data_IF_929455901495
#
_entry.id   IF_929455901495
#
_cell.length_a   1.000
_cell.length_b   1.000
_cell.length_c   1.000
_cell.angle_alpha   90.00
_cell.angle_beta   90.00
_cell.angle_gamma   90.00
#
_symmetry.space_group_name_H-M   'P 1'
#
loop_
_entity.id
_entity.type
_entity.pdbx_description
1 polymer ?
#
# COMPACT_ATOMS: atom_id res chain seq x y z
N UNK A 1 11.46 -68.56 3.13
CA UNK A 1 11.66 -68.36 5.06
C UNK A 1 10.38 -67.34 4.97
N UNK A 2 9.21 -66.85 4.75
CA UNK A 2 8.23 -67.03 5.68
C UNK A 2 8.39 -66.11 6.40
N UNK A 3 7.58 -65.00 6.70
CA UNK A 3 6.45 -64.95 7.06
C UNK A 3 5.46 -63.60 6.93
N UNK A 4 4.27 -63.66 6.19
CA UNK A 4 2.73 -62.96 6.79
C UNK A 4 2.87 -62.02 7.70
N UNK A 5 2.65 -60.95 8.27
CA UNK A 5 1.52 -60.69 9.27
C UNK A 5 0.20 -59.48 8.43
N UNK A 6 -0.89 -60.41 8.51
CA UNK A 6 -1.95 -59.71 7.99
C UNK A 6 -1.99 -58.97 9.45
N UNK A 7 -2.77 -57.41 9.07
CA UNK A 7 -3.57 -57.10 10.21
C UNK A 7 -5.00 -57.12 9.73
N UNK A 8 -5.73 -57.44 10.71
CA UNK A 8 -7.59 -57.59 10.39
C UNK A 8 -7.85 -56.20 10.89
N UNK A 9 -8.39 -55.25 10.22
CA UNK A 9 -9.33 -54.51 10.57
C UNK A 9 -10.67 -54.78 10.71
N UNK A 10 -11.71 -55.09 11.89
CA UNK A 10 -12.45 -55.38 12.23
C UNK A 10 -13.62 -54.55 11.99
N UNK A 11 -15.15 -54.81 11.12
CA UNK A 11 -15.97 -53.34 10.64
C UNK A 11 -17.19 -54.08 11.27
N UNK A 12 -17.48 -53.10 12.12
CA UNK A 12 -19.15 -53.71 13.20
C UNK A 12 -20.25 -53.00 12.53
N UNK A 13 -20.72 -53.32 11.59
CA UNK A 13 -22.37 -53.38 11.61
C UNK A 13 -22.77 -54.03 10.08
N UNK A 14 -23.44 -55.18 10.43
CA UNK A 14 -23.94 -56.04 9.74
C UNK A 14 -25.31 -55.45 8.48
N UNK A 15 -25.20 -54.71 7.06
CA UNK A 15 -26.23 -55.59 6.06
C UNK A 15 -26.22 -56.05 4.83
N UNK A 16 -27.00 -57.17 4.98
CA UNK A 16 -27.03 -58.19 3.74
C UNK A 16 -27.02 -57.42 2.43
N UNK A 17 -26.70 -57.86 1.45
CA UNK A 17 -26.56 -57.73 0.07
C UNK A 17 -27.88 -57.55 -0.58
N UNK A 18 -28.33 -56.85 -0.79
CA UNK A 18 -29.50 -56.18 -1.89
C UNK A 18 -29.26 -56.11 -3.30
N UNK A 19 -30.12 -57.60 -4.04
CA UNK A 19 -29.79 -57.79 -5.59
C UNK A 19 -30.22 -56.57 -6.51
N UNK A 20 -28.70 -56.66 -7.54
CA UNK A 20 -29.25 -55.67 -8.46
C UNK A 20 -30.34 -55.82 -9.69
N UNK A 21 -31.34 -55.46 -9.55
CA UNK A 21 -32.38 -55.14 -10.58
C UNK A 21 -31.53 -54.37 -11.87
N UNK A 22 -31.49 -54.64 -12.69
CA UNK A 22 -31.79 -54.02 -13.96
C UNK A 22 -32.39 -52.73 -14.30
N UNK A 23 -32.03 -51.41 -14.18
CA UNK A 23 -33.14 -50.57 -14.52
C UNK A 23 -32.16 -49.86 -15.47
N UNK A 24 -33.04 -49.92 -16.66
CA UNK A 24 -32.72 -49.67 -17.98
C UNK A 24 -33.22 -48.03 -17.96
N UNK A 25 -32.67 -46.96 -18.43
CA UNK A 25 -33.11 -45.68 -18.11
C UNK A 25 -33.85 -45.05 -19.21
N UNK A 26 -35.51 -45.27 -19.09
CA UNK A 26 -36.27 -44.13 -19.83
C UNK A 26 -35.85 -42.67 -19.94
N UNK A 27 -35.63 -42.73 -21.34
CA UNK A 27 -35.24 -41.44 -21.86
C UNK A 27 -36.40 -40.27 -22.53
N UNK A 28 -37.22 -40.88 -21.45
CA UNK A 28 -38.48 -39.95 -22.03
C UNK A 28 -38.83 -38.85 -20.80
N UNK A 29 -38.62 -39.02 -19.46
CA UNK A 29 -39.00 -38.17 -18.82
C UNK A 29 -38.06 -36.94 -18.14
N UNK A 30 -36.51 -37.04 -18.53
CA UNK A 30 -36.01 -35.80 -18.28
C UNK A 30 -36.33 -34.84 -19.31
N UNK A 31 -36.86 -35.20 -20.32
CA UNK A 31 -37.37 -33.82 -21.98
C UNK A 31 -38.29 -33.95 -21.03
N UNK A 32 -39.88 -34.03 -20.61
CA UNK A 32 -40.67 -33.79 -20.15
C UNK A 32 -40.72 -32.51 -19.10
N UNK A 33 -39.88 -32.92 -17.82
CA UNK A 33 -39.14 -31.95 -16.83
C UNK A 33 -38.69 -30.81 -17.23
N UNK A 34 -37.65 -30.37 -18.31
CA UNK A 34 -36.85 -29.55 -18.50
C UNK A 34 -37.96 -28.68 -19.68
N UNK A 35 -39.36 -28.84 -20.26
CA UNK A 35 -39.74 -28.52 -21.01
C UNK A 35 -40.88 -27.83 -19.86
N UNK A 36 -40.80 -28.58 -18.67
CA UNK A 36 -42.29 -27.66 -17.87
C UNK A 36 -41.21 -27.08 -16.81
N UNK A 37 -40.11 -26.73 -16.48
CA UNK A 37 -39.72 -25.67 -16.21
C UNK A 37 -39.35 -24.50 -16.76
N UNK A 38 -39.03 -24.24 -17.84
CA UNK A 38 -38.90 -22.89 -18.76
C UNK A 38 -40.98 -22.75 -19.05
N UNK A 39 -41.63 -23.40 -19.44
CA UNK A 39 -43.14 -23.10 -18.85
C UNK A 39 -43.26 -22.40 -17.54
N UNK A 40 -42.91 -22.70 -16.91
CA UNK A 40 -43.21 -21.99 -15.30
C UNK A 40 -42.57 -20.89 -15.07
N UNK A 41 -41.69 -20.56 -15.63
CA UNK A 41 -40.78 -19.48 -15.24
C UNK A 41 -40.89 -18.27 -16.32
N UNK A 42 -41.49 -18.88 -17.82
CA UNK A 42 -41.84 -17.76 -18.42
C UNK A 42 -43.40 -17.10 -17.95
N UNK A 43 -44.26 -18.12 -17.55
CA UNK A 43 -45.22 -17.76 -16.58
C UNK A 43 -45.61 -17.15 -15.42
N UNK A 44 -44.21 -17.24 -14.69
CA UNK A 44 -43.86 -15.88 -13.58
C UNK A 44 -43.50 -15.15 -14.03
N UNK A 45 -42.54 -14.85 -15.10
CA UNK A 45 -42.28 -13.34 -15.53
C UNK A 45 -43.47 -12.87 -16.37
N UNK A 46 -44.50 -13.41 -16.75
CA UNK A 46 -45.36 -13.12 -17.70
C UNK A 46 -46.34 -12.51 -16.13
N UNK A 47 -46.95 -13.21 -15.12
CA UNK A 47 -47.44 -12.38 -14.18
C UNK A 47 -47.05 -11.68 -13.38
N UNK A 48 -45.64 -11.86 -13.38
CA UNK A 48 -44.99 -10.28 -12.66
C UNK A 48 -45.32 -8.71 -13.69
N UNK A 49 -45.53 -9.17 -14.96
CA UNK A 49 -45.45 -8.10 -15.81
C UNK A 49 -47.33 -7.67 -15.72
N UNK A 50 -48.17 -8.50 -15.52
CA UNK A 50 -49.81 -7.98 -15.19
C UNK A 50 -49.64 -7.95 -14.21
N UNK A 51 -49.21 -7.65 -13.01
CA UNK A 51 -48.90 -7.39 -11.82
C UNK A 51 -49.93 -6.24 -11.28
N UNK A 52 -50.53 -6.24 -10.69
CA UNK A 52 -51.71 -4.78 -10.09
C UNK A 52 -50.62 -3.68 -9.88
N UNK A 53 -49.51 -3.88 -10.02
CA UNK A 53 -48.23 -2.65 -9.56
C UNK A 53 -48.16 -1.89 -10.71
N UNK A 54 -48.37 -2.19 -12.13
CA UNK A 54 -47.77 -1.78 -12.91
C UNK A 54 -49.19 -0.78 -13.91
N UNK A 55 -50.65 -1.45 -13.46
CA UNK A 55 -52.04 -1.18 -13.86
C UNK A 55 -52.21 0.58 -13.84
N UNK A 56 -51.62 1.08 -13.26
CA UNK A 56 -52.02 2.60 -12.58
C UNK A 56 -50.94 3.69 -13.09
N UNK A 57 -51.16 4.50 -14.23
CA UNK A 57 -50.28 5.39 -14.33
C UNK A 57 -49.40 6.04 -13.19
N UNK A 58 -50.54 6.32 -11.92
CA UNK A 58 -50.00 6.73 -10.63
C UNK A 58 -48.49 5.70 -10.03
N UNK A 59 -48.76 4.76 -10.04
CA UNK A 59 -47.92 3.63 -9.54
C UNK A 59 -46.69 3.78 -10.44
N UNK A 60 -47.10 3.33 -11.74
CA UNK A 60 -45.53 3.61 -12.72
C UNK A 60 -45.18 4.78 -12.37
N UNK A 61 -45.13 6.06 -12.07
CA UNK A 61 -44.80 7.15 -11.15
C UNK A 61 -43.99 6.91 -9.88
N UNK A 62 -44.67 6.39 -9.11
CA UNK A 62 -44.10 6.08 -7.69
C UNK A 62 -42.86 5.18 -7.91
N UNK A 63 -42.80 4.00 -8.63
CA UNK A 63 -41.98 3.34 -8.90
C UNK A 63 -40.89 4.03 -10.00
N UNK A 64 -41.13 4.84 -10.67
CA UNK A 64 -40.19 5.43 -11.33
C UNK A 64 -39.30 6.45 -10.26
N UNK A 65 -40.13 7.19 -9.33
CA UNK A 65 -39.51 7.98 -8.71
C UNK A 65 -38.80 7.54 -7.90
N UNK A 66 -38.90 5.94 -7.49
CA UNK A 66 -38.08 4.96 -6.49
C UNK A 66 -36.77 4.41 -6.79
N UNK A 67 -37.30 4.24 -8.54
CA UNK A 67 -36.22 3.06 -9.03
C UNK A 67 -35.30 4.11 -9.61
N UNK A 68 -35.70 5.40 -9.71
CA UNK A 68 -34.63 6.40 -10.60
C UNK A 68 -33.17 6.58 -9.60
N UNK A 69 -33.99 6.99 -8.37
CA UNK A 69 -32.57 7.51 -7.71
C UNK A 69 -31.57 6.31 -7.33
N UNK A 70 -32.33 4.66 -7.42
CA UNK A 70 -31.74 3.97 -6.40
C UNK A 70 -30.93 3.30 -7.67
N UNK A 71 -31.22 3.27 -9.15
CA UNK A 71 -30.40 3.48 -10.30
C UNK A 71 -29.37 4.28 -10.53
N UNK A 72 -29.57 5.56 -10.01
CA UNK A 72 -28.57 6.62 -10.23
C UNK A 72 -27.35 6.54 -8.90
N UNK A 73 -27.83 6.08 -7.42
CA UNK A 73 -26.76 5.77 -6.92
C UNK A 73 -26.23 4.53 -6.82
N UNK A 74 -26.90 3.33 -7.58
CA UNK A 74 -25.89 1.95 -8.17
C UNK A 74 -25.06 2.33 -9.25
N UNK A 75 -25.44 3.31 -10.34
CA UNK A 75 -24.47 3.72 -10.80
C UNK A 75 -23.40 5.24 -10.44
N UNK A 76 -23.77 5.41 -9.72
CA UNK A 76 -22.84 6.29 -8.82
C UNK A 76 -21.79 5.11 -7.89
N UNK A 77 -22.03 4.29 -7.71
CA UNK A 77 -21.54 3.20 -7.00
C UNK A 77 -20.48 2.49 -8.02
N UNK A 78 -21.15 1.86 -8.90
CA UNK A 78 -20.61 1.10 -9.98
C UNK A 78 -19.29 2.52 -10.46
N UNK A 79 -19.76 3.28 -11.00
CA UNK A 79 -18.31 4.14 -10.92
C UNK A 79 -17.40 4.25 -10.21
N UNK A 80 -17.65 4.25 -8.85
CA UNK A 80 -16.17 4.20 -8.18
C UNK A 80 -15.52 2.73 -7.94
N UNK A 81 -16.13 1.95 -8.66
CA UNK A 81 -14.85 0.33 -8.90
C UNK A 81 -14.41 0.97 -10.64
N UNK A 82 -14.21 2.20 -11.29
CA UNK A 82 -13.68 2.31 -12.31
C UNK A 82 -12.61 2.65 -12.02
N UNK A 83 -11.42 2.28 -12.47
CA UNK A 83 -10.34 2.81 -12.40
C UNK A 83 -9.93 3.89 -13.42
N UNK A 84 -9.64 5.31 -13.20
CA UNK A 84 -9.46 6.17 -14.73
C UNK A 84 -8.04 6.31 -15.05
N UNK A 85 -7.25 6.46 -16.18
CA UNK A 85 -5.76 6.23 -16.10
C UNK A 85 -5.62 7.71 -15.92
N UNK A 86 -4.58 7.68 -15.22
CA UNK A 86 -3.57 9.10 -14.58
C UNK A 86 -2.32 9.08 -15.01
N UNK A 87 -1.56 10.06 -15.10
CA UNK A 87 -0.50 10.34 -15.21
C UNK A 87 0.70 10.57 -14.37
N UNK A 88 1.99 10.35 -14.53
CA UNK A 88 3.35 10.81 -13.78
C UNK A 88 3.66 11.97 -14.08
N UNK A 89 4.14 13.20 -13.65
CA UNK A 89 5.23 14.15 -13.50
C UNK A 89 6.81 13.63 -13.71
N UNK A 90 7.57 14.90 -14.78
CA UNK A 90 8.69 15.07 -14.57
C UNK A 90 9.29 16.11 -13.88
N UNK A 91 10.41 15.94 -12.64
CA UNK A 91 10.60 17.12 -11.66
C UNK A 91 12.04 16.66 -11.76
N UNK A 92 12.66 17.96 -10.92
CA UNK A 92 13.93 17.34 -11.28
C UNK A 92 15.37 16.86 -11.88
N UNK A 93 15.06 17.61 -12.98
CA UNK A 93 15.29 17.17 -14.18
C UNK A 93 16.89 17.68 -14.50
N UNK A 94 17.66 16.94 -14.34
CA UNK A 94 19.56 17.20 -14.31
C UNK A 94 20.09 16.32 -15.87
N UNK A 95 20.89 17.08 -16.49
CA UNK A 95 21.17 16.60 -17.65
C UNK A 95 20.18 16.15 -18.91
N UNK A 96 20.16 15.17 -19.71
CA UNK A 96 19.66 15.22 -20.65
C UNK A 96 18.93 13.79 -20.42
N UNK A 97 17.90 13.98 -20.53
CA UNK A 97 16.38 13.07 -20.52
C UNK A 97 15.48 12.81 -21.51
N UNK A 98 15.33 11.35 -21.89
CA UNK A 98 14.22 11.34 -23.45
C UNK A 98 13.22 10.84 -23.00
N UNK A 99 11.95 10.83 -23.98
CA UNK A 99 10.90 10.41 -23.61
C UNK A 99 10.72 9.80 -24.96
N UNK A 100 10.15 9.02 -24.78
CA UNK A 100 9.23 7.67 -25.68
C UNK A 100 7.65 7.59 -25.99
N UNK A 101 7.07 8.29 -26.38
CA UNK A 101 5.35 8.47 -26.13
C UNK A 101 4.80 7.02 -26.89
N UNK A 102 3.73 6.13 -26.31
CA UNK A 102 3.45 5.70 -26.94
C UNK A 102 3.00 5.63 -28.20
N UNK A 103 3.20 4.76 -28.84
CA UNK A 103 3.23 4.56 -30.85
C UNK A 103 3.77 5.44 -31.35
N UNK A 104 4.86 6.09 -30.54
CA UNK A 104 5.93 6.32 -31.53
C UNK A 104 7.44 5.78 -31.79
N UNK A 105 8.24 5.92 -32.10
CA UNK A 105 9.51 4.96 -32.37
C UNK A 105 10.83 5.94 -32.27
N UNK A 106 10.73 7.39 -32.22
CA UNK A 106 11.47 8.30 -31.86
C UNK A 106 11.78 8.84 -30.22
N UNK A 107 12.79 9.07 -29.93
CA UNK A 107 12.89 9.86 -28.55
C UNK A 107 12.88 11.44 -28.70
N UNK A 108 12.59 11.98 -27.98
CA UNK A 108 12.01 13.05 -27.37
C UNK A 108 12.80 13.50 -26.40
N UNK A 109 13.49 14.88 -26.27
CA UNK A 109 14.55 15.67 -25.33
C UNK A 109 13.07 15.78 -24.64
N UNK A 110 13.23 15.12 -22.91
CA UNK A 110 12.48 15.69 -21.83
C UNK A 110 12.34 17.19 -21.27
N UNK A 111 11.69 17.69 -21.34
CA UNK A 111 11.73 18.80 -20.43
C UNK A 111 11.30 18.84 -18.54
N UNK A 112 11.65 19.92 -17.57
CA UNK A 112 10.62 19.73 -16.56
C UNK A 112 9.22 19.93 -16.85
N UNK A 113 8.57 19.43 -15.49
CA UNK A 113 7.05 18.88 -15.85
C UNK A 113 6.70 18.55 -16.73
N UNK A 114 7.16 17.91 -17.74
CA UNK A 114 6.75 17.16 -18.85
C UNK A 114 5.55 15.83 -18.32
N UNK A 115 4.62 15.59 -19.06
CA UNK A 115 3.62 14.67 -18.39
C UNK A 115 4.12 13.52 -19.46
N UNK A 116 3.85 11.87 -18.25
CA UNK A 116 4.45 10.68 -18.74
C UNK A 116 2.99 9.92 -18.37
N UNK A 117 2.58 9.27 -19.81
CA UNK A 117 1.18 8.19 -19.56
C UNK A 117 1.63 7.12 -19.43
N UNK A 118 0.56 6.23 -19.51
CA UNK A 118 0.66 5.05 -20.15
C UNK A 118 1.52 4.18 -20.96
N UNK A 119 2.02 3.18 -20.98
CA UNK A 119 3.23 2.77 -21.93
C UNK A 119 4.36 3.83 -22.66
N UNK A 120 4.72 5.24 -22.03
CA UNK A 120 5.36 5.82 -22.26
C UNK A 120 6.64 5.47 -21.41
N UNK A 121 7.82 5.87 -22.20
CA UNK A 121 9.16 5.93 -21.47
C UNK A 121 10.08 6.71 -21.11
N UNK A 122 11.05 6.70 -20.36
CA UNK A 122 11.91 7.44 -20.02
C UNK A 122 13.25 7.24 -19.63
N UNK A 123 14.27 7.09 -20.29
CA UNK A 123 15.63 7.23 -20.08
C UNK A 123 16.63 8.30 -20.12
N UNK A 124 17.79 7.97 -18.87
CA UNK A 124 18.40 8.97 -18.43
C UNK A 124 19.59 8.81 -19.38
N UNK A 125 20.56 9.88 -19.48
CA UNK A 125 22.05 9.85 -20.08
C UNK A 125 23.05 9.61 -18.66
N UNK A 126 24.17 10.08 -19.30
CA UNK A 126 25.45 9.56 -18.20
C UNK A 126 25.50 11.16 -17.38
N UNK A 127 25.62 10.55 -16.48
CA UNK A 127 25.54 12.33 -15.51
C UNK A 127 24.24 13.36 -15.49
N UNK A 128 22.97 12.34 -15.49
CA UNK A 128 21.70 12.65 -15.64
C UNK A 128 20.63 11.98 -14.95
N UNK A 129 19.86 12.93 -14.09
CA UNK A 129 18.53 12.08 -13.60
C UNK A 129 17.40 13.20 -14.21
N UNK A 130 16.52 12.59 -13.08
CA UNK A 130 15.39 12.94 -13.30
C UNK A 130 13.96 12.00 -12.13
N UNK A 131 13.20 13.08 -11.47
CA UNK A 131 12.24 12.66 -10.61
C UNK A 131 10.87 12.26 -11.54
N UNK A 132 10.71 11.09 -11.15
CA UNK A 132 8.76 10.90 -11.99
C UNK A 132 7.58 11.29 -10.73
N UNK A 133 7.12 11.96 -10.37
CA UNK A 133 6.59 12.20 -9.30
C UNK A 133 4.79 11.63 -9.59
N UNK A 134 4.15 11.10 -8.86
CA UNK A 134 2.92 9.93 -8.87
C UNK A 134 1.76 10.66 -8.04
N UNK A 135 0.81 10.96 -8.15
CA UNK A 135 -0.18 11.58 -7.10
C UNK A 135 0.45 12.44 -5.84
N UNK A 136 1.22 13.28 -6.24
CA UNK A 136 2.09 14.63 -5.72
C UNK A 136 2.32 13.96 -4.69
N UNK A 137 2.70 12.73 -4.20
CA UNK A 137 3.35 12.48 -3.07
C UNK A 137 4.34 10.90 -3.20
N UNK A 138 3.89 9.94 -4.37
CA UNK A 138 5.39 8.96 -4.59
C UNK A 138 5.94 9.39 -5.47
N UNK A 139 7.29 9.38 -5.14
CA UNK A 139 8.54 9.15 -6.14
C UNK A 139 9.05 8.26 -6.48
N UNK A 140 9.64 8.58 -7.99
CA UNK A 140 10.66 7.68 -8.64
C UNK A 140 11.85 8.06 -9.15
N UNK A 141 13.35 8.41 -8.39
CA UNK A 141 14.14 9.03 -9.13
C UNK A 141 15.34 8.21 -9.74
N UNK A 142 15.53 8.46 -11.23
CA UNK A 142 16.27 7.60 -11.79
C UNK A 142 17.48 8.38 -12.01
N UNK A 143 18.21 7.87 -11.70
CA UNK A 143 19.89 7.73 -11.83
C UNK A 143 20.34 8.00 -13.29
N UNK A 144 21.57 7.88 -13.67
CA UNK A 144 22.18 7.60 -14.97
C UNK A 144 22.23 6.59 -15.46
N UNK A 145 22.12 6.65 -16.57
CA UNK A 145 22.05 5.53 -17.51
C UNK A 145 20.25 4.33 -17.43
N UNK A 146 19.66 4.98 -16.91
CA UNK A 146 18.52 4.60 -16.36
C UNK A 146 17.69 4.44 -17.34
N UNK A 147 16.81 3.40 -17.92
CA UNK A 147 15.56 3.32 -18.70
C UNK A 147 14.26 2.41 -18.00
N UNK A 148 13.04 3.25 -18.16
CA UNK A 148 11.74 2.84 -17.48
C UNK A 148 10.85 2.72 -18.10
N UNK A 149 10.01 2.08 -18.18
CA UNK A 149 8.47 2.08 -18.60
C UNK A 149 7.60 2.50 -17.69
N UNK A 150 6.70 3.59 -17.59
CA UNK A 150 5.42 3.80 -17.15
C UNK A 150 4.37 2.65 -17.98
N UNK A 151 4.28 1.38 -16.83
CA UNK A 151 3.07 0.55 -17.66
C UNK A 151 1.71 0.78 -17.13
N UNK A 152 1.53 1.38 -15.91
CA UNK A 152 -0.05 1.54 -15.70
C UNK A 152 0.18 2.66 -14.67
N UNK A 153 -0.76 4.17 -14.63
CA UNK A 153 -1.46 4.98 -13.85
C UNK A 153 -2.32 5.12 -13.60
N UNK A 154 -3.06 4.37 -12.52
CA UNK A 154 -4.60 4.73 -12.41
C UNK A 154 -5.09 5.17 -11.36
N UNK A 155 -6.13 5.44 -10.91
CA UNK A 155 -6.70 5.79 -9.69
C UNK A 155 -8.33 5.77 -9.71
N UNK A 156 -8.48 5.27 -8.51
CA UNK A 156 -10.06 5.45 -8.83
C UNK A 156 -10.83 6.49 -7.98
N UNK A 157 -11.88 7.17 -8.61
CA UNK A 157 -12.61 8.30 -8.68
C UNK A 157 -12.57 8.44 -6.67
N UNK A 158 -12.35 9.43 -6.79
CA UNK A 158 -12.06 10.33 -5.12
C UNK A 158 -10.27 10.07 -4.82
N UNK A 159 -9.45 9.36 -5.49
CA UNK A 159 -8.41 8.98 -5.24
C UNK A 159 -7.91 7.93 -4.05
N UNK A 160 -9.15 7.61 -3.86
CA UNK A 160 -9.46 6.05 -2.76
C UNK A 160 -7.79 5.11 -3.00
N UNK A 161 -8.16 4.63 -4.28
CA UNK A 161 -7.07 3.78 -4.48
C UNK A 161 -6.42 4.00 -5.61
N UNK A 162 -5.27 4.03 -5.67
CA UNK A 162 -3.77 4.21 -6.50
C UNK A 162 -3.17 3.02 -7.00
N UNK A 163 -3.14 2.85 -8.41
CA UNK A 163 -2.42 1.63 -9.27
C UNK A 163 -1.28 2.10 -9.87
N UNK A 164 0.35 2.22 -9.18
CA UNK A 164 1.56 2.15 -10.28
C UNK A 164 2.18 1.13 -11.15
N UNK A 165 2.09 0.93 -11.69
CA UNK A 165 3.28 0.05 -12.72
C UNK A 165 4.53 0.04 -13.38
N UNK A 166 5.32 0.11 -13.04
CA UNK A 166 6.67 0.53 -13.83
C UNK A 166 7.71 -0.40 -14.24
N UNK A 167 8.31 -0.43 -14.92
CA UNK A 167 9.29 -1.16 -15.64
C UNK A 167 10.41 -0.92 -15.86
N UNK A 168 11.77 -1.26 -15.30
CA UNK A 168 12.96 -0.85 -15.03
C UNK A 168 13.55 -1.82 -15.80
N UNK A 169 14.10 -1.47 -17.32
CA UNK A 169 14.96 -2.51 -18.03
C UNK A 169 16.18 -2.23 -18.01
N UNK A 170 16.69 -1.26 -17.20
CA UNK A 170 18.73 -1.02 -17.04
C UNK A 170 18.33 -0.01 -16.22
N UNK A 171 20.01 0.19 -15.67
CA UNK A 171 20.11 1.66 -14.53
C UNK A 171 19.65 0.98 -13.17
N UNK A 172 19.33 2.42 -12.16
CA UNK A 172 18.90 2.62 -10.92
C UNK A 172 17.98 3.16 -10.81
N UNK A 173 16.65 2.95 -10.20
CA UNK A 173 15.82 3.56 -9.42
C UNK A 173 16.08 3.78 -7.99
N UNK A 174 15.54 4.82 -7.99
CA UNK A 174 15.03 5.23 -6.00
C UNK A 174 13.05 5.47 -5.99
N UNK A 175 12.78 4.60 -5.76
CA UNK A 175 11.53 4.40 -5.23
C UNK A 175 11.21 4.54 -3.61
N UNK A 176 10.31 6.02 -3.49
CA UNK A 176 9.42 6.28 -2.58
C UNK A 176 8.46 6.48 -2.89
N UNK A 177 7.82 5.04 -2.38
CA UNK A 177 6.02 5.23 -2.32
C UNK A 177 5.53 5.13 -0.84
N UNK A 178 4.64 5.92 -1.19
CA UNK A 178 4.31 6.39 0.18
C UNK A 178 3.35 5.54 0.01
N UNK A 179 2.39 4.80 1.77
CA UNK A 179 1.71 4.02 2.04
C UNK A 179 0.76 4.56 1.59
N UNK A 180 -0.02 3.89 0.80
CA UNK A 180 -1.47 4.68 0.59
C UNK A 180 -2.78 4.03 1.64
N UNK A 181 -3.28 4.65 1.99
CA UNK A 181 -4.76 4.57 2.80
C UNK A 181 -5.37 3.30 2.53
N UNK A 182 -5.77 3.19 1.18
CA UNK A 182 -6.73 1.94 0.55
C UNK A 182 -5.97 0.97 0.31
N UNK A 183 -6.17 -0.45 0.61
CA UNK A 183 -5.36 -1.50 0.86
C UNK A 183 -5.25 -2.28 -0.62
N UNK A 184 -6.29 -1.17 -1.47
CA UNK A 184 -6.56 -1.70 -2.80
C UNK A 184 -5.22 -1.16 -3.91
N UNK A 185 -4.83 -0.20 -3.55
CA UNK A 185 -3.27 0.62 -4.18
C UNK A 185 -2.01 -0.27 -4.04
N UNK A 186 -1.77 -0.37 -4.97
CA UNK A 186 -0.82 -1.28 -5.23
C UNK A 186 0.54 -0.07 -5.91
N UNK A 187 1.81 -0.53 -5.32
CA UNK A 187 3.07 0.12 -5.79
C UNK A 187 4.11 -1.40 -6.67
N UNK A 188 4.07 -1.37 -8.11
CA UNK A 188 4.85 -2.62 -8.59
C UNK A 188 5.99 -1.87 -9.48
N UNK A 189 7.15 -2.84 -9.20
CA UNK A 189 8.24 -2.52 -9.34
C UNK A 189 8.45 -3.62 -10.68
N UNK A 190 8.54 -4.06 -11.67
CA UNK A 190 9.21 -5.28 -12.49
C UNK A 190 10.27 -4.64 -13.15
N UNK A 191 10.94 -5.70 -13.20
CA UNK A 191 12.27 -5.61 -13.83
C UNK A 191 12.72 -6.86 -15.04
N UNK A 192 13.16 -7.13 -15.74
CA UNK A 192 13.97 -8.28 -16.74
C UNK A 192 13.43 -9.66 -15.81
N UNK A 193 13.64 -9.95 -14.10
CA UNK A 193 13.95 -11.41 -13.95
C UNK A 193 13.28 -10.97 -12.23
N UNK A 194 12.82 -9.98 -12.26
CA UNK A 194 11.64 -9.98 -10.81
C UNK A 194 10.69 -8.97 -11.25
N UNK A 195 9.33 -9.25 -10.30
CA UNK A 195 8.63 -8.07 -9.83
C UNK A 195 8.28 -7.89 -8.29
N UNK A 196 8.55 -6.55 -8.20
CA UNK A 196 8.49 -6.21 -6.76
C UNK A 196 6.89 -5.28 -6.66
N UNK A 197 6.42 -5.54 -5.61
CA UNK A 197 5.29 -4.59 -4.79
C UNK A 197 5.73 -4.37 -3.59
N UNK A 198 5.34 -2.88 -3.66
CA UNK A 198 6.21 -2.39 -2.71
C UNK A 198 4.83 -1.68 -1.84
N UNK A 199 4.65 -1.57 -0.58
CA UNK A 199 3.54 -1.31 0.49
C UNK A 199 4.29 -0.36 1.69
N UNK A 200 4.47 0.85 0.64
CA UNK A 200 4.81 2.07 1.95
C UNK A 200 6.13 1.86 2.11
N UNK A 201 7.24 1.78 0.93
CA UNK A 201 8.56 1.51 1.53
C UNK A 201 9.37 2.42 0.39
N UNK A 202 10.67 2.80 1.02
CA UNK A 202 11.88 3.27 0.29
C UNK A 202 12.78 2.14 -0.05
N UNK A 203 13.31 2.22 -1.57
CA UNK A 203 13.94 1.10 -1.99
C UNK A 203 14.55 1.80 -3.36
N UNK A 204 15.80 0.82 -3.40
CA UNK A 204 16.37 1.22 -4.36
C UNK A 204 16.30 -0.55 -5.57
N UNK A 205 16.28 -0.04 -6.44
CA UNK A 205 16.36 -0.93 -7.94
C UNK A 205 17.02 -0.54 -9.20
N UNK A 206 18.17 -1.53 -8.82
CA UNK A 206 19.51 -1.90 -9.82
C UNK A 206 18.87 -3.09 -10.80
N UNK A 207 18.99 -2.56 -12.02
CA UNK A 207 19.17 -3.69 -13.25
C UNK A 207 20.33 -3.78 -13.83
N UNK A 208 21.67 -4.51 -13.77
CA UNK A 208 22.71 -4.79 -14.60
C UNK A 208 22.42 -4.83 -16.49
N UNK A 209 23.21 -4.56 -16.89
CA UNK A 209 23.12 -5.04 -18.38
C UNK A 209 23.26 -6.85 -18.80
N UNK A 210 23.00 -6.99 -18.25
CA UNK A 210 23.40 -8.54 -17.95
C UNK A 210 21.65 -9.22 -17.77
N UNK A 211 20.91 -8.13 -16.88
CA UNK A 211 19.53 -7.92 -16.72
C UNK A 211 19.02 -8.84 -15.47
N UNK A 212 20.50 -8.93 -14.10
CA UNK A 212 20.42 -9.10 -13.11
C UNK A 212 20.05 -8.33 -12.42
N UNK A 213 19.54 -8.44 -11.25
CA UNK A 213 18.53 -7.42 -10.20
C UNK A 213 18.99 -7.44 -9.34
N UNK A 214 18.97 -6.13 -8.23
CA UNK A 214 19.32 -5.97 -6.97
C UNK A 214 18.02 -5.28 -6.75
N UNK A 215 17.74 -5.68 -5.28
CA UNK A 215 16.84 -4.44 -4.82
C UNK A 215 17.27 -4.79 -2.91
N UNK A 216 17.58 -3.24 -3.07
CA UNK A 216 17.66 -2.63 -1.16
C UNK A 216 16.71 -2.14 -0.69
N UNK A 217 16.13 -2.67 0.08
CA UNK A 217 15.06 -2.12 1.07
C UNK A 217 15.42 -0.82 2.46
N UNK A 218 15.72 0.05 2.04
CA UNK A 218 15.36 1.43 3.43
C UNK A 218 15.37 1.43 3.63
N UNK A 219 13.65 1.45 3.96
CA UNK A 219 12.17 1.74 4.82
C UNK A 219 11.38 0.85 4.60
N UNK A 220 10.75 0.19 5.38
CA UNK A 220 9.36 -0.19 5.20
C UNK A 220 9.59 -1.62 4.80
N UNK A 221 8.33 -2.18 4.08
CA UNK A 221 8.43 -3.63 3.48
C UNK A 221 8.14 -3.67 1.27
N UNK A 222 8.99 -4.88 1.19
CA UNK A 222 8.37 -4.99 -0.04
C UNK A 222 8.29 -6.40 -0.35
N UNK A 223 7.71 -6.85 -1.51
CA UNK A 223 7.54 -8.30 -1.47
C UNK A 223 7.84 -8.52 -2.86
N UNK A 224 9.16 -9.13 -3.00
CA UNK A 224 9.75 -9.43 -4.59
C UNK A 224 9.49 -11.05 -4.77
N UNK A 225 9.01 -11.10 -5.87
CA UNK A 225 8.59 -12.08 -6.57
C UNK A 225 9.52 -12.74 -7.78
N UNK A 226 10.10 -13.48 -7.79
CA UNK A 226 11.02 -14.23 -8.77
C UNK A 226 10.44 -16.20 -9.54
N UNK A 227 9.63 -16.06 -10.36
CA UNK A 227 8.77 -16.74 -11.20
C UNK A 227 8.14 -17.73 -9.95
N UNK A 228 8.14 -18.85 -9.67
CA UNK A 228 6.71 -19.16 -8.50
C UNK A 228 7.50 -18.74 -6.99
N UNK A 229 8.96 -18.14 -6.84
CA UNK A 229 9.19 -17.86 -5.56
C UNK A 229 9.11 -16.37 -5.11
N UNK A 230 8.37 -16.11 -3.50
CA UNK A 230 8.51 -14.72 -3.11
C UNK A 230 8.74 -14.67 -2.03
N UNK A 231 9.32 -13.37 -1.57
CA UNK A 231 10.15 -13.46 -0.95
C UNK A 231 9.65 -11.80 -0.57
N UNK A 232 9.53 -12.00 1.44
CA UNK A 232 9.20 -10.04 1.75
C UNK A 232 10.75 -9.88 2.25
N UNK A 233 10.71 -8.70 1.84
CA UNK A 233 11.81 -8.03 2.58
C UNK A 233 11.43 -7.11 3.34
N UNK A 234 12.30 -6.62 4.61
CA UNK A 234 12.12 -5.73 5.13
C UNK A 234 13.54 -4.86 5.72
N UNK A 235 12.91 -3.61 6.45
CA UNK A 235 14.09 -2.61 6.43
C UNK A 235 15.07 -3.49 6.53
N UNK A 236 16.60 -2.69 5.61
CA UNK A 236 18.24 -3.28 5.94
C UNK A 236 18.17 -4.73 5.21
N UNK A 237 16.96 -5.53 4.43
CA UNK A 237 17.46 -6.43 3.71
C UNK A 237 17.61 -6.38 2.31
N UNK A 238 18.22 -7.02 1.53
CA UNK A 238 18.58 -6.87 0.13
C UNK A 238 18.22 -8.33 -0.55
N UNK A 239 17.70 -8.24 -1.81
CA UNK A 239 17.23 -9.35 -2.71
C UNK A 239 18.47 -8.64 -3.64
N UNK A 240 18.98 -10.63 -4.06
CA UNK A 240 19.92 -9.96 -5.19
C UNK A 240 19.34 -11.18 -6.25
N UNK A 241 19.16 -11.40 -7.43
CA UNK A 241 18.53 -12.06 -8.28
C UNK A 241 19.22 -11.70 -10.13
N UNK A 242 19.96 -13.03 -10.31
CA UNK A 242 20.69 -13.51 -11.32
C UNK A 242 20.15 -13.29 -12.52
N UNK A 243 20.69 -13.19 -13.55
CA UNK A 243 20.64 -13.08 -14.79
C UNK A 243 19.36 -14.19 -15.40
N UNK A 244 19.52 -15.39 -14.46
CA UNK A 244 19.07 -17.09 -14.46
C UNK A 244 18.30 -17.17 -13.32
N UNK A 245 17.63 -16.02 -13.05
CA UNK A 245 16.23 -15.52 -12.11
C UNK A 245 16.36 -16.72 -10.76
N UNK A 246 17.70 -16.85 -10.37
CA UNK A 246 18.33 -17.17 -9.06
C UNK A 246 17.86 -15.84 -7.78
N UNK A 247 17.22 -16.14 -7.17
CA UNK A 247 16.86 -15.26 -5.87
C UNK A 247 17.80 -15.51 -4.45
N UNK A 248 18.65 -14.72 -4.37
CA UNK A 248 19.21 -14.85 -2.97
C UNK A 248 18.79 -13.30 -1.72
N UNK A 249 19.22 -13.66 -0.51
CA UNK A 249 18.69 -12.60 0.66
C UNK A 249 19.52 -12.75 1.73
N UNK A 250 20.30 -11.16 1.58
CA UNK A 250 20.97 -10.73 2.75
C UNK A 250 20.66 -9.66 3.73
N UNK A 251 20.94 -9.59 4.32
CA UNK A 251 21.13 -8.47 5.63
C UNK A 251 21.59 -7.16 5.41
N UNK A 252 21.26 -6.38 4.84
CA UNK A 252 23.12 -5.10 4.97
C UNK A 252 23.07 -4.44 6.10
N UNK A 253 21.58 -3.69 6.89
CA UNK A 253 21.86 -3.18 7.81
C UNK A 253 20.84 -3.64 8.90
N UNK A 254 20.66 -3.55 10.26
CA UNK A 254 19.62 -3.53 11.44
C UNK A 254 19.61 -2.47 11.85
N UNK A 255 18.11 -2.29 12.18
CA UNK A 255 17.87 -1.19 11.97
C UNK A 255 18.23 -0.64 13.57
N UNK A 256 18.41 0.53 13.88
CA UNK A 256 19.06 0.90 15.29
C UNK A 256 18.70 2.27 15.78
N UNK A 257 18.14 2.14 17.54
CA UNK A 257 17.96 3.11 17.78
C UNK A 257 18.97 4.41 18.20
N UNK A 258 19.98 4.18 18.46
CA UNK A 258 21.28 4.96 19.00
C UNK A 258 21.84 6.15 18.14
N UNK A 259 21.55 5.91 16.86
CA UNK A 259 21.78 7.37 16.05
C UNK A 259 21.02 8.54 16.49
N UNK A 260 19.88 7.83 16.32
CA UNK A 260 18.61 9.51 16.98
C UNK A 260 18.66 9.38 18.01
N UNK A 261 19.14 8.64 19.01
CA UNK A 261 19.21 8.92 20.53
C UNK A 261 20.27 10.07 21.07
N UNK A 262 21.39 9.48 20.28
CA UNK A 262 22.76 9.83 20.42
C UNK A 262 22.84 11.58 19.77
N UNK A 263 21.89 11.65 19.07
CA UNK A 263 21.24 12.76 18.10
C UNK A 263 21.05 13.63 18.57
N UNK A 264 19.47 13.67 19.61
CA UNK A 264 18.46 14.16 20.80
C UNK A 264 19.87 14.33 21.82
N UNK A 265 20.25 13.43 22.91
CA UNK A 265 21.62 13.55 23.48
C UNK A 265 22.02 15.22 23.26
N UNK A 266 22.68 14.79 22.29
CA UNK A 266 23.49 15.85 22.02
C UNK A 266 23.21 16.96 22.08
N UNK A 267 21.72 16.90 21.07
CA UNK A 267 21.41 18.48 21.45
C UNK A 267 21.13 18.81 22.20
N UNK A 268 20.99 17.81 23.84
CA UNK A 268 20.15 18.79 25.21
C UNK A 268 21.44 18.83 25.70
N UNK A 269 22.82 18.04 25.29
CA UNK A 269 23.82 18.39 25.96
C UNK A 269 24.67 19.71 25.75
N UNK A 270 24.08 19.99 24.48
CA UNK A 270 24.59 21.41 23.74
C UNK A 270 24.68 23.05 24.86
N UNK A 271 25.54 23.41 24.84
CA UNK A 271 25.70 24.87 26.18
C UNK A 271 24.53 25.47 25.60
N UNK A 272 24.03 25.94 24.12
CA UNK A 272 22.93 26.71 23.89
C UNK A 272 21.96 26.54 24.85
N UNK A 273 20.98 28.18 24.79
CA UNK A 273 19.83 27.99 25.15
C UNK A 273 18.52 27.38 24.82
N UNK A 274 18.78 27.56 23.23
CA UNK A 274 18.07 27.00 22.49
C UNK A 274 18.54 25.65 22.19
N UNK A 275 17.30 24.64 22.53
CA UNK A 275 17.34 22.97 21.65
C UNK A 275 17.04 23.28 20.01
N UNK A 276 17.98 22.73 19.47
CA UNK A 276 17.50 22.78 17.78
C UNK A 276 17.87 21.08 17.55
N UNK A 277 16.67 19.98 16.92
CA UNK A 277 17.18 18.98 16.49
C UNK A 277 16.08 18.60 15.68
N UNK A 278 16.69 18.55 14.16
CA UNK A 278 16.74 18.08 12.68
C UNK A 278 16.54 16.15 13.02
N UNK A 279 15.36 16.17 12.30
CA UNK A 279 15.09 14.24 12.61
C UNK A 279 15.10 14.07 11.12
N UNK A 280 15.57 13.40 10.28
CA UNK A 280 15.51 12.93 8.88
C UNK A 280 14.30 11.82 9.33
N UNK A 281 13.87 11.72 8.17
CA UNK A 281 12.09 10.52 7.98
C UNK A 281 12.88 8.89 8.14
N UNK A 282 14.21 9.21 7.44
CA UNK A 282 15.20 7.68 7.75
C UNK A 282 15.22 7.27 8.86
N UNK A 283 16.10 8.77 9.66
CA UNK A 283 16.61 8.17 11.36
C UNK A 283 15.29 7.49 12.15
N UNK A 284 13.83 8.32 11.72
CA UNK A 284 12.94 8.34 12.51
C UNK A 284 12.47 6.67 12.33
N UNK A 285 12.36 6.40 11.09
CA UNK A 285 12.02 4.83 10.83
C UNK A 285 12.87 3.48 11.43
N UNK A 286 14.08 4.21 11.27
CA UNK A 286 14.89 3.43 11.63
C UNK A 286 14.89 3.49 13.69
N UNK A 287 14.96 4.13 14.13
CA UNK A 287 14.70 4.04 15.40
C UNK A 287 12.80 3.31 15.61
N UNK A 288 11.80 3.52 15.06
CA UNK A 288 10.29 3.17 15.25
C UNK A 288 10.58 1.29 14.97
N UNK A 289 11.52 1.18 14.00
CA UNK A 289 11.61 -0.27 14.02
C UNK A 289 12.47 -0.87 14.74
N UNK A 290 13.77 -0.73 15.00
CA UNK A 290 14.15 -0.83 16.19
C UNK A 290 13.48 -1.24 17.49
N UNK A 291 12.61 0.22 17.78
CA UNK A 291 11.65 0.29 18.86
C UNK A 291 10.81 -0.85 18.94
N UNK A 292 9.89 -1.25 18.14
CA UNK A 292 8.62 -1.55 17.60
C UNK A 292 9.37 -2.96 17.61
N UNK A 293 10.18 -3.54 17.23
CA UNK A 293 10.44 -4.96 16.88
C UNK A 293 10.94 -5.42 18.37
N UNK A 294 11.77 -4.75 19.53
CA UNK A 294 12.26 -4.71 21.09
C UNK A 294 11.10 -5.18 21.51
N UNK A 295 9.91 -3.97 21.55
CA UNK A 295 9.18 -3.45 22.42
C UNK A 295 7.78 -3.97 22.28
N UNK A 296 7.57 -4.25 21.26
CA UNK A 296 6.05 -4.33 20.73
C UNK A 296 5.64 -5.57 20.18
N UNK A 297 5.11 -6.59 21.18
CA UNK A 297 4.72 -8.14 20.42
C UNK A 297 3.64 -7.86 19.14
N UNK A 298 2.81 -6.98 19.55
CA UNK A 298 1.52 -7.02 18.81
C UNK A 298 1.12 -6.16 17.60
N UNK A 299 2.43 -5.45 17.17
CA UNK A 299 2.93 -4.64 15.75
C UNK A 299 4.01 -4.96 15.25
N UNK A 300 4.10 -5.09 14.04
CA UNK A 300 5.27 -5.02 13.14
C UNK A 300 4.75 -4.24 11.64
N UNK A 301 6.07 -3.76 11.06
CA UNK A 301 6.41 -3.08 10.04
C UNK A 301 5.78 -1.28 10.26
N UNK A 302 6.38 -0.87 11.35
CA UNK A 302 6.09 0.99 11.62
C UNK A 302 6.76 1.75 10.49
N UNK A 303 5.90 2.37 10.01
CA UNK A 303 6.70 3.81 9.08
C UNK A 303 6.18 5.28 9.63
N UNK A 304 6.70 5.99 8.93
CA UNK A 304 6.71 7.36 9.00
C UNK A 304 7.19 7.81 7.62
N UNK A 305 6.12 8.41 7.35
CA UNK A 305 6.30 8.98 6.14
C UNK A 305 6.21 11.01 6.38
N UNK A 306 7.19 11.76 6.38
CA UNK A 306 7.15 13.15 7.10
C UNK A 306 6.69 14.10 5.60
N UNK A 307 5.62 14.42 5.03
CA UNK A 307 5.34 15.31 4.49
C UNK A 307 5.07 16.52 4.66
N UNK A 308 4.95 17.76 3.72
CA UNK A 308 5.06 19.22 3.97
C UNK A 308 3.69 19.14 5.12
N UNK A 309 4.17 19.43 5.79
CA UNK A 309 2.90 19.53 7.59
C UNK A 309 2.24 19.24 8.06
N UNK A 310 2.65 17.65 7.63
CA UNK A 310 1.88 16.43 8.01
C UNK A 310 2.65 14.81 8.42
N UNK A 311 2.90 14.26 9.43
CA UNK A 311 3.14 13.07 8.97
C UNK A 311 2.10 11.80 9.08
N UNK A 312 2.66 11.10 8.43
CA UNK A 312 1.31 9.65 8.40
C UNK A 312 2.61 8.27 8.94
N UNK A 313 1.97 7.89 9.99
CA UNK A 313 2.38 7.05 10.60
C UNK A 313 1.49 5.81 10.17
N UNK A 314 2.06 4.49 10.02
CA UNK A 314 1.41 3.13 9.15
C UNK A 314 2.13 1.96 10.54
N UNK A 315 1.52 1.30 10.84
CA UNK A 315 1.49 -0.16 11.44
C UNK A 315 0.89 -1.06 10.76
N UNK A 316 1.55 -2.25 11.19
CA UNK A 316 0.71 -3.63 10.67
C UNK A 316 0.46 -4.44 12.70
N UNK A 317 -0.78 -4.25 12.81
CA UNK A 317 -1.79 -4.68 13.91
C UNK A 317 -1.26 -6.24 13.82
N UNK A 318 -0.78 -6.71 14.24
CA UNK A 318 -0.88 -8.64 14.20
C UNK A 318 -1.54 -8.99 15.01
N UNK A 319 -1.92 -9.00 16.29
CA UNK A 319 -3.15 -9.17 17.87
C UNK A 319 -4.15 -8.33 17.77
N UNK A 320 -5.01 -9.05 18.11
CA UNK A 320 -5.50 -10.20 18.38
C UNK A 320 -6.09 -10.12 16.43
N UNK A 321 -6.02 -9.79 15.26
CA UNK A 321 -6.52 -9.60 14.33
C UNK A 321 -5.50 -8.96 13.26
N UNK A 322 -4.75 -9.23 11.94
CA UNK A 322 -4.14 -8.59 11.27
C UNK A 322 -5.33 -7.43 10.59
N UNK A 323 -4.33 -6.16 11.06
CA UNK A 323 -5.07 -4.91 10.36
C UNK A 323 -3.79 -3.90 10.48
N UNK A 324 -3.76 -3.50 8.72
CA UNK A 324 -2.98 -2.55 8.32
C UNK A 324 -3.59 -0.92 9.04
N UNK A 325 -2.92 -0.29 9.68
CA UNK A 325 -3.63 0.77 10.98
C UNK A 325 -2.70 2.05 9.85
N UNK A 326 -3.29 3.11 9.52
CA UNK A 326 -2.46 4.64 9.39
C UNK A 326 -3.05 5.91 9.96
N UNK A 327 -2.30 6.47 10.03
CA UNK A 327 -2.56 7.79 11.44
C UNK A 327 -1.78 9.01 10.98
N UNK A 328 -3.24 9.74 9.90
CA UNK A 328 -2.20 10.99 9.68
C UNK A 328 -2.38 12.32 11.06
N UNK A 329 -1.18 12.94 10.82
CA UNK A 329 -1.23 14.16 12.34
C UNK A 329 -0.30 15.06 11.63
N UNK A 330 -0.49 16.38 12.51
CA UNK A 330 0.15 17.02 12.06
C UNK A 330 0.80 17.73 13.70
N UNK A 331 1.72 18.59 14.36
CA UNK A 331 2.51 18.91 15.29
C UNK A 331 2.56 20.17 15.27
N UNK A 332 2.20 20.42 16.21
CA UNK A 332 2.07 22.23 16.89
C UNK A 332 3.07 22.22 18.23
N UNK A 333 3.31 23.70 18.36
CA UNK A 333 4.21 23.98 19.67
C UNK A 333 2.99 24.56 19.90
N UNK A 334 2.78 24.51 21.01
CA UNK A 334 1.69 25.68 21.73
C UNK A 334 1.68 25.49 23.29
N UNK A 335 1.61 26.57 23.72
CA UNK A 335 2.36 26.95 25.78
C UNK A 335 3.31 25.98 25.90
N UNK A 336 4.23 26.27 25.26
CA UNK A 336 5.86 25.38 25.03
C UNK A 336 5.86 23.81 25.51
N UNK A 337 4.49 22.88 24.61
CA UNK A 337 4.87 21.95 24.86
C UNK A 337 4.21 21.02 23.57
N UNK A 338 4.58 20.01 22.49
CA UNK A 338 4.53 19.66 21.20
C UNK A 338 2.57 19.28 21.26
N UNK A 339 2.20 19.53 20.57
CA UNK A 339 0.44 18.83 20.64
C UNK A 339 0.47 18.01 19.03
N UNK A 340 0.25 16.87 19.03
CA UNK A 340 -0.39 16.12 17.73
C UNK A 340 -1.65 16.33 17.38
N UNK A 341 -2.69 16.73 16.34
CA UNK A 341 -3.43 16.88 15.89
C UNK A 341 -3.61 15.62 15.07
N UNK A 342 -4.39 15.32 15.50
CA UNK A 342 -4.72 13.71 13.99
C UNK A 342 -5.66 14.04 13.10
N UNK A 343 -5.43 14.12 12.19
CA UNK A 343 -6.36 14.53 11.17
C UNK A 343 -6.89 13.63 10.19
N UNK A 344 -6.14 12.02 10.53
CA UNK A 344 -7.41 10.82 10.13
C UNK A 344 -6.76 9.97 10.66
N UNK A 345 -7.30 8.25 11.07
CA UNK A 345 -7.54 7.35 11.23
C UNK A 345 -7.91 6.33 9.93
N UNK A 346 -7.43 5.59 9.80
CA UNK A 346 -8.02 4.60 9.12
C UNK A 346 -7.23 2.98 9.48
N UNK A 347 -8.22 1.70 9.54
CA UNK A 347 -7.48 0.10 10.10
C UNK A 347 -8.17 -0.56 8.61
N UNK A 348 -7.41 -0.95 7.83
CA UNK A 348 -7.45 -2.00 6.88
C UNK A 348 -8.18 -1.49 5.77
N UNK A 349 -7.59 0.30 5.76
CA UNK A 349 -8.16 0.75 4.38
C UNK A 349 -9.19 1.45 4.81
N UNK A 350 -10.44 0.99 5.48
CA UNK A 350 -11.66 2.11 6.42
C UNK A 350 -11.28 3.12 6.86
N UNK A 351 -11.84 4.10 7.08
CA UNK A 351 -11.85 5.30 7.96
C UNK A 351 -12.26 4.94 9.19
N UNK A 352 -11.51 5.13 9.93
CA UNK A 352 -12.19 5.09 11.86
C UNK A 352 -13.29 6.00 12.09
N UNK A 353 -14.71 5.76 12.08
CA UNK A 353 -15.57 6.55 12.81
C UNK A 353 -15.38 7.44 13.36
N UNK A 354 -15.77 8.79 13.65
CA UNK A 354 -14.90 9.70 14.67
C UNK A 354 -14.63 9.63 16.06
N UNK A 355 -15.93 9.11 16.58
CA UNK A 355 -16.37 9.15 17.87
C UNK A 355 -15.34 7.84 18.43
N UNK A 356 -14.59 6.44 17.33
CA UNK A 356 -13.60 6.02 18.02
C UNK A 356 -12.15 6.31 17.26
N UNK A 357 -12.43 6.97 16.34
CA UNK A 357 -11.46 8.12 16.35
C UNK A 357 -10.81 9.00 17.37
N UNK A 358 -11.61 9.65 17.93
CA UNK A 358 -11.64 10.49 19.16
C UNK A 358 -11.17 10.01 20.46
N UNK A 359 -11.81 8.52 20.92
CA UNK A 359 -10.90 7.95 21.71
C UNK A 359 -9.48 7.42 21.70
N UNK A 360 -9.44 7.06 20.49
CA UNK A 360 -7.88 6.58 20.06
C UNK A 360 -6.83 7.65 20.05
N UNK A 361 -7.11 8.84 19.67
CA UNK A 361 -6.90 10.33 19.60
C UNK A 361 -6.51 10.43 20.91
N UNK A 362 -7.42 10.20 21.84
CA UNK A 362 -7.47 10.79 22.91
C UNK A 362 -6.24 10.11 23.79
N UNK A 363 -6.59 8.68 24.14
CA UNK A 363 -5.74 8.18 24.50
C UNK A 363 -4.31 7.86 23.99
N UNK A 364 -3.77 8.29 22.69
CA UNK A 364 -2.72 8.49 22.36
C UNK A 364 -2.06 9.95 22.57
N UNK A 365 -2.55 10.82 22.69
CA UNK A 365 -2.44 12.58 23.03
C UNK A 365 -2.29 12.11 24.73
N UNK A 366 -3.44 12.08 25.43
CA UNK A 366 -2.84 11.36 26.77
C UNK A 366 -1.39 10.37 27.33
N UNK A 367 -1.06 9.28 26.69
CA UNK A 367 -0.03 8.63 26.62
C UNK A 367 1.22 9.80 26.63
N UNK A 368 1.23 10.12 25.11
CA UNK A 368 2.22 11.52 24.89
C UNK A 368 2.17 12.91 25.94
N UNK A 369 1.09 13.03 26.39
CA UNK A 369 0.81 14.42 27.63
C UNK A 369 1.76 14.03 28.18
N UNK A 370 1.27 12.44 29.08
CA UNK A 370 2.04 12.03 30.63
C UNK A 370 3.36 11.71 29.95
N UNK A 371 3.86 11.41 29.05
CA UNK A 371 5.37 10.68 28.96
C UNK A 371 6.22 12.40 28.93
N UNK A 372 6.19 13.11 28.06
CA UNK A 372 6.74 14.21 27.28
C UNK A 372 6.60 15.23 28.60
N UNK A 373 5.33 15.33 28.85
CA UNK A 373 5.00 16.47 29.97
C UNK A 373 6.03 16.15 31.55
N UNK A 374 6.13 15.05 31.50
CA UNK A 374 6.92 14.52 32.54
C UNK A 374 8.34 14.31 32.47
N UNK A 375 9.03 14.10 31.52
CA UNK A 375 10.10 13.67 30.88
C UNK A 375 11.11 15.43 31.12
N UNK A 376 10.68 16.12 29.93
CA UNK A 376 10.78 17.07 29.30
C UNK A 376 10.53 18.57 29.98
N UNK A 377 9.67 18.27 30.97
CA UNK A 377 9.33 19.38 31.52
C UNK A 377 10.01 20.86 31.44
N UNK A 378 11.57 20.56 31.42
CA UNK A 378 12.22 22.00 31.58
C UNK A 378 13.39 22.16 29.96
N UNK A 379 12.18 21.71 29.14
CA UNK A 379 11.91 22.31 27.61
C UNK A 379 10.94 22.91 27.81
N UNK A 380 10.76 24.29 26.77
CA UNK A 380 9.74 24.76 26.62
C UNK A 380 10.03 24.72 24.57
N UNK A 381 9.25 24.11 23.57
CA UNK A 381 9.09 23.64 22.63
C UNK A 381 8.62 25.26 22.35
N UNK A 382 9.32 25.74 21.26
CA UNK A 382 8.98 26.87 20.72
C UNK A 382 8.29 27.24 19.37
N UNK A 383 8.89 25.69 18.56
CA UNK A 383 8.14 25.68 17.23
C UNK A 383 9.00 24.08 16.67
N UNK A 384 7.94 23.35 15.84
CA UNK A 384 8.33 22.19 15.04
C UNK A 384 7.27 22.46 13.70
N UNK A 385 8.27 22.07 12.71
CA UNK A 385 8.02 22.23 11.41
C UNK A 385 8.19 21.08 10.78
N UNK A 386 7.41 20.39 10.27
CA UNK A 386 6.97 18.90 9.40
C UNK A 386 7.43 19.47 7.50
N UNK A 387 8.55 18.97 7.61
CA UNK A 387 8.81 19.08 5.86
C UNK A 387 8.99 18.09 5.10
N UNK A 388 9.18 17.76 3.40
CA UNK A 388 9.45 16.68 2.62
C UNK A 388 10.37 15.87 3.15
N UNK A 389 10.29 14.57 3.95
CA UNK A 389 11.21 13.60 4.67
C UNK A 389 12.25 14.35 6.05
N UNK A 390 11.83 15.29 6.68
CA UNK A 390 12.58 16.11 7.44
C UNK A 390 11.32 16.02 8.89
N UNK A 391 12.01 16.58 9.59
CA UNK A 391 11.29 17.18 11.13
C UNK A 391 12.20 18.27 11.86
N UNK A 392 12.06 19.36 12.15
CA UNK A 392 12.87 20.26 13.26
C UNK A 392 11.80 20.74 14.22
N UNK A 393 12.19 20.46 15.13
CA UNK A 393 11.63 20.72 16.37
C UNK A 393 12.87 21.87 17.34
N UNK A 394 12.41 23.01 17.64
CA UNK A 394 13.22 23.85 18.47
C UNK A 394 12.40 24.04 20.00
N UNK A 395 12.85 24.18 20.71
CA UNK A 395 12.92 24.48 21.93
C UNK A 395 13.64 25.17 22.76
N UNK A 396 13.21 25.61 23.99
CA UNK A 396 14.40 26.61 24.79
C UNK A 396 14.31 25.50 26.40
N UNK A 397 15.75 25.53 26.74
CA UNK A 397 16.04 25.24 28.12
C UNK A 397 15.49 25.89 28.86
N UNK A 398 14.82 25.59 29.89
CA UNK A 398 14.32 26.56 31.06
C UNK A 398 15.83 26.38 31.80
N UNK A 399 15.59 25.15 31.95
CA UNK A 399 17.19 25.03 33.28
C UNK A 399 18.04 24.87 33.16
N UNK A 400 19.37 25.11 33.39
CA UNK A 400 20.92 24.62 32.98
C UNK A 400 21.40 23.93 34.54
#
# INVERSE_FOLDING_TARGET
>A
MNSNEQSISVNPLGREPIPAEECEPESGEVEQAAAHGEKRWVRWWRRLGDSFLFRTRRRRVVIAVIALPFLCCLGYFLTGLVAFPSTATLTDLKGIVHTLRQGTTEWQVAQNHDIVRNNDRVRTAELSGVTLVFFDISKVNLDENTEVSVIEVSSRRGGSAANVVLKTWAGRTWVRAVRFVDPASTFRVDTPTASTVVRGARLAVEVAGDGSTQINVEQGSATVTVGAQSVKLTMGQRANISSEAKLTTEQVFTPDMQPLMNKGQAALDSPEKEFILEIEEQELNQFLTAYVNDHVAFASDPQVWLLKDMAILGVTITEPFQAETTVALSLQARNGQLRPQVKSISAGGLPIPGQLADGLVNLLTGAYENYLAKTYQWLEFTEVQIGDGKIIVKANKLYR
#
